data_IF_856374016898
#
_entry.id   IF_856374016898
#
_cell.length_a   1.000
_cell.length_b   1.000
_cell.length_c   1.000
_cell.angle_alpha   90.00
_cell.angle_beta   90.00
_cell.angle_gamma   90.00
#
_symmetry.space_group_name_H-M   'P 1'
#
loop_
_entity.id
_entity.type
_entity.pdbx_description
1 polymer ?
#
# COMPACT_ATOMS: atom_id res chain seq x y z
N UNK A 1 -0.80 -6.03 21.43
CA UNK A 1 -0.36 -5.66 20.05
C UNK A 1 1.39 -5.37 20.24
N UNK A 2 1.54 -6.09 19.27
CA UNK A 2 3.48 -6.11 18.84
C UNK A 2 3.81 -4.95 18.18
N UNK A 3 4.81 -4.57 17.69
CA UNK A 3 5.14 -3.63 17.39
C UNK A 3 4.37 -2.96 16.04
N UNK A 4 3.96 -4.47 14.81
CA UNK A 4 3.37 -3.87 13.49
C UNK A 4 1.80 -3.47 14.03
N UNK A 5 1.22 -3.81 14.97
CA UNK A 5 -0.11 -2.96 14.95
C UNK A 5 0.37 -2.12 15.95
N UNK A 6 1.40 -1.46 16.51
CA UNK A 6 1.11 -0.47 16.81
C UNK A 6 1.54 1.19 16.09
N UNK A 7 2.48 0.61 15.19
CA UNK A 7 2.91 0.69 14.00
C UNK A 7 1.20 1.51 13.00
N UNK A 8 0.77 0.40 12.58
CA UNK A 8 -0.88 0.75 11.79
C UNK A 8 -1.18 1.43 12.97
N UNK A 9 -1.77 1.29 14.40
CA UNK A 9 -2.07 2.21 14.74
C UNK A 9 -1.82 3.48 14.96
N UNK A 10 -0.51 3.87 15.09
CA UNK A 10 -0.22 5.24 15.09
C UNK A 10 -0.31 5.76 13.65
N UNK A 11 -0.21 4.98 12.34
CA UNK A 11 -0.61 5.53 11.29
C UNK A 11 -1.79 5.93 11.42
N UNK A 12 -3.09 5.45 11.65
CA UNK A 12 -4.57 5.42 11.39
C UNK A 12 -4.39 6.94 12.56
N UNK A 13 -4.23 6.95 13.91
CA UNK A 13 -4.35 8.09 14.61
C UNK A 13 -4.15 9.28 13.77
N UNK A 14 -2.30 9.45 13.25
CA UNK A 14 -2.19 10.69 12.34
C UNK A 14 -2.72 11.13 11.26
N UNK A 15 -3.44 9.90 10.64
CA UNK A 15 -4.32 9.89 9.34
C UNK A 15 -5.51 10.32 9.55
N UNK A 16 -6.36 10.45 11.03
CA UNK A 16 -7.57 10.60 10.80
C UNK A 16 -7.44 11.82 12.13
N UNK A 17 -6.54 12.35 12.61
CA UNK A 17 -6.22 13.14 13.51
C UNK A 17 -6.92 13.18 14.72
N UNK A 18 -6.82 11.60 15.71
CA UNK A 18 -7.58 11.08 16.48
C UNK A 18 -6.10 10.85 17.12
N UNK A 19 -6.99 10.40 18.49
CA UNK A 19 -5.85 9.66 19.66
C UNK A 19 -6.54 8.40 20.27
N UNK A 20 -6.25 7.48 20.09
CA UNK A 20 -7.04 5.79 20.69
C UNK A 20 -5.96 6.22 22.03
N UNK A 21 -6.69 5.72 23.18
CA UNK A 21 -5.99 5.54 24.39
C UNK A 21 -5.30 3.76 24.46
N UNK A 22 -4.08 3.80 25.31
CA UNK A 22 -4.22 2.02 24.68
C UNK A 22 -4.64 1.21 25.58
N UNK A 23 -5.71 1.55 26.79
CA UNK A 23 -6.34 0.75 27.16
C UNK A 23 -7.59 0.22 25.82
N UNK A 24 -7.93 0.98 25.30
CA UNK A 24 -8.83 1.15 24.33
C UNK A 24 -8.21 0.35 23.00
N UNK A 25 -6.65 0.79 22.70
CA UNK A 25 -6.13 0.48 21.62
C UNK A 25 -6.19 -1.76 21.79
N UNK A 26 -5.55 -1.99 23.41
CA UNK A 26 -5.33 -3.10 23.69
C UNK A 26 -6.93 -4.28 23.38
N UNK A 27 -7.83 -3.41 23.09
CA UNK A 27 -9.43 -4.13 22.83
C UNK A 27 -9.10 -4.47 21.50
N UNK A 28 -8.94 -3.82 20.86
CA UNK A 28 -8.49 -3.82 19.28
C UNK A 28 -8.33 -5.36 18.15
N UNK A 29 -9.09 -6.52 18.74
CA UNK A 29 -9.07 -7.93 18.23
C UNK A 29 -9.23 -8.06 16.84
N UNK A 30 -9.89 -7.44 15.84
CA UNK A 30 -10.37 -7.94 14.52
C UNK A 30 -10.62 -5.75 13.96
N UNK A 31 -10.48 -6.71 12.73
CA UNK A 31 -10.39 -5.38 11.59
C UNK A 31 -11.65 -4.13 11.86
N UNK A 32 -12.88 -4.97 12.31
CA UNK A 32 -13.97 -4.10 12.47
C UNK A 32 -13.72 -4.01 13.89
N UNK A 33 -13.53 -4.27 14.62
CA UNK A 33 -13.05 -3.64 16.39
C UNK A 33 -12.12 -2.07 15.82
N UNK A 34 -11.18 -2.66 15.06
CA UNK A 34 -10.59 -1.25 14.41
C UNK A 34 -11.28 0.02 13.81
N UNK A 35 -12.10 -0.72 13.17
CA UNK A 35 -13.25 0.65 12.07
C UNK A 35 -13.96 1.35 13.34
N UNK A 36 -14.64 0.32 14.43
CA UNK A 36 -15.42 1.22 15.32
C UNK A 36 -14.88 2.24 16.63
N UNK A 37 -13.79 1.43 16.42
CA UNK A 37 -12.40 2.49 17.32
C UNK A 37 -12.18 3.96 17.15
N UNK A 38 -11.92 3.63 15.28
CA UNK A 38 -11.60 4.92 14.75
C UNK A 38 -12.76 5.83 14.87
N UNK A 39 -14.40 4.97 14.19
CA UNK A 39 -15.36 5.77 14.33
C UNK A 39 -16.06 6.60 15.51
N UNK A 40 -15.53 5.63 17.04
CA UNK A 40 -16.09 6.48 18.18
C UNK A 40 -15.12 7.85 18.53
N UNK A 41 -13.46 7.37 18.15
CA UNK A 41 -13.22 9.09 17.69
C UNK A 41 -13.39 10.08 17.25
N UNK A 42 -13.99 10.30 15.91
CA UNK A 42 -14.46 11.13 15.29
C UNK A 42 -15.58 11.57 15.39
N UNK A 43 -16.52 11.35 16.49
CA UNK A 43 -17.01 12.38 17.31
C UNK A 43 -17.96 13.64 16.73
N UNK A 44 -18.94 13.18 16.21
CA UNK A 44 -20.19 13.51 15.94
C UNK A 44 -19.86 14.64 14.54
N UNK A 45 -18.81 14.40 13.29
CA UNK A 45 -18.31 15.10 12.32
C UNK A 45 -19.01 14.08 11.26
N UNK A 46 -20.09 13.87 10.86
CA UNK A 46 -20.71 13.23 9.93
C UNK A 46 -21.08 13.80 8.55
N UNK A 47 -20.83 13.74 7.67
CA UNK A 47 -20.96 13.62 6.40
C UNK A 47 -21.98 12.66 5.38
N UNK A 48 -22.90 12.90 4.83
CA UNK A 48 -23.55 12.07 3.89
C UNK A 48 -22.63 12.32 2.46
N UNK A 49 -21.91 13.21 2.35
CA UNK A 49 -21.08 13.29 1.02
C UNK A 49 -19.95 12.56 1.45
N UNK A 50 -19.86 11.68 0.17
CA UNK A 50 -18.45 11.11 -0.16
C UNK A 50 -17.67 11.75 -0.82
N UNK A 51 -16.37 12.01 -0.07
CA UNK A 51 -15.15 12.41 -0.45
C UNK A 51 -14.42 12.08 -1.42
N UNK A 52 -14.54 10.43 -1.76
CA UNK A 52 -14.64 9.46 -2.67
C UNK A 52 -15.02 9.86 -4.14
N UNK A 53 -16.06 10.44 -4.02
CA UNK A 53 -17.08 10.80 -4.81
C UNK A 53 -16.05 11.83 -6.01
N UNK A 54 -16.63 12.97 -4.79
CA UNK A 54 -15.57 14.31 -5.48
C UNK A 54 -13.91 14.35 -5.64
N UNK A 55 -12.89 13.21 -5.17
CA UNK A 55 -12.02 13.00 -5.81
C UNK A 55 -12.15 12.53 -6.75
N UNK A 56 -12.46 11.34 -7.55
CA UNK A 56 -13.36 10.85 -8.60
C UNK A 56 -13.60 11.77 -9.67
N UNK A 57 -14.34 12.54 -9.14
CA UNK A 57 -14.65 13.38 -10.78
C UNK A 57 -13.31 14.96 -10.55
N UNK A 58 -12.67 15.33 -9.63
CA UNK A 58 -11.20 15.59 -9.43
C UNK A 58 -9.85 14.64 -10.44
N UNK A 59 -9.98 13.19 -10.25
CA UNK A 59 -9.25 12.66 -11.01
C UNK A 59 -9.49 12.48 -12.57
N UNK A 60 -11.30 12.30 -12.83
CA UNK A 60 -11.55 12.50 -14.26
C UNK A 60 -11.10 13.81 -14.75
N UNK A 61 -11.46 14.65 -14.18
CA UNK A 61 -10.94 15.76 -15.09
C UNK A 61 -9.86 16.17 -15.11
N UNK A 62 -8.70 15.96 -13.98
CA UNK A 62 -7.40 16.32 -14.55
C UNK A 62 -7.06 15.48 -15.43
N UNK A 63 -7.29 13.53 -15.59
CA UNK A 63 -6.50 12.72 -16.47
C UNK A 63 -7.24 13.28 -18.22
N UNK A 64 -8.56 14.32 -18.02
CA UNK A 64 -8.75 14.28 -19.35
C UNK A 64 -8.23 15.71 -20.01
N UNK A 65 -7.94 16.08 -18.72
CA UNK A 65 -7.12 17.43 -19.29
C UNK A 65 -5.96 17.24 -19.53
N UNK A 66 -5.14 16.60 -18.52
CA UNK A 66 -3.27 15.76 -18.84
C UNK A 66 -3.20 14.78 -19.79
N UNK A 67 -3.85 14.03 -20.21
CA UNK A 67 -3.50 12.72 -21.43
C UNK A 67 -4.82 13.02 -22.59
N UNK A 68 -5.44 13.91 -22.94
CA UNK A 68 -6.07 14.02 -23.93
C UNK A 68 -7.35 12.78 -24.19
N UNK A 69 -7.70 12.30 -22.55
CA UNK A 69 -8.53 11.20 -22.04
C UNK A 69 -10.13 11.55 -22.78
N UNK A 70 -10.96 10.93 -23.23
CA UNK A 70 -12.66 11.25 -23.17
C UNK A 70 -13.19 11.21 -21.39
N UNK A 71 -13.51 12.17 -21.46
CA UNK A 71 -14.19 11.69 -20.11
C UNK A 71 -15.51 11.04 -19.65
N UNK A 72 -15.99 10.69 -20.96
CA UNK A 72 -16.96 9.96 -20.82
C UNK A 72 -16.27 8.41 -20.99
N UNK A 73 -15.54 8.21 -21.55
CA UNK A 73 -14.83 7.08 -21.59
C UNK A 73 -14.26 6.26 -20.08
N UNK A 74 -13.58 7.45 -19.11
CA UNK A 74 -13.54 7.26 -17.88
C UNK A 74 -14.59 6.45 -16.38
N UNK A 75 -14.38 5.35 -16.32
CA UNK A 75 -15.49 5.02 -16.13
C UNK A 75 -15.12 4.12 -14.60
N UNK A 76 -15.56 3.91 -13.20
CA UNK A 76 -14.50 3.74 -12.15
C UNK A 76 -14.58 2.11 -12.59
N UNK A 77 -15.23 1.32 -13.54
CA UNK A 77 -14.35 -0.02 -13.96
C UNK A 77 -12.95 -0.24 -14.95
N UNK A 78 -12.84 1.04 -15.03
CA UNK A 78 -12.26 1.01 -16.10
C UNK A 78 -10.50 0.97 -15.97
N UNK A 79 -9.53 0.31 -16.66
CA UNK A 79 -8.25 0.30 -15.67
C UNK A 79 -7.06 1.13 -15.84
N UNK A 80 -6.69 1.44 -14.52
CA UNK A 80 -5.30 2.75 -14.47
C UNK A 80 -4.35 2.93 -15.47
N UNK A 81 -4.22 1.47 -15.94
CA UNK A 81 -3.10 1.02 -16.76
C UNK A 81 -3.70 1.12 -18.16
N UNK A 82 -4.34 1.42 -18.58
CA UNK A 82 -5.09 2.13 -20.06
C UNK A 82 -5.41 3.88 -20.27
N UNK A 83 -5.28 4.61 -19.00
CA UNK A 83 -5.56 5.34 -18.88
C UNK A 83 -3.77 6.72 -19.08
N UNK A 84 -3.44 5.93 -17.63
CA UNK A 84 -1.97 6.84 -18.11
C UNK A 84 -0.85 6.18 -18.92
N UNK A 85 0.02 7.51 -19.84
CA UNK A 85 0.64 6.57 -21.47
C UNK A 85 1.07 5.70 -20.80
N UNK A 86 1.36 4.34 -21.75
CA UNK A 86 2.28 3.42 -21.88
C UNK A 86 3.63 3.62 -21.83
N UNK A 87 4.08 4.82 -22.95
CA UNK A 87 5.35 5.26 -23.03
C UNK A 87 5.35 6.41 -21.71
N UNK A 88 6.57 6.27 -21.69
CA UNK A 88 7.10 7.73 -20.36
C UNK A 88 6.02 7.66 -18.81
N UNK A 89 5.54 6.36 -19.08
CA UNK A 89 4.30 6.60 -17.80
C UNK A 89 5.04 6.62 -16.54
N UNK A 90 6.02 6.50 -16.28
CA UNK A 90 6.52 6.93 -15.04
C UNK A 90 7.13 8.19 -14.73
N UNK A 91 7.64 9.19 -15.44
CA UNK A 91 7.61 10.26 -15.69
C UNK A 91 6.01 11.19 -15.83
N UNK A 92 5.01 10.79 -16.34
CA UNK A 92 3.68 11.19 -16.47
C UNK A 92 2.71 11.05 -15.69
N UNK A 93 3.02 9.78 -14.55
CA UNK A 93 2.49 9.58 -13.71
C UNK A 93 2.89 11.15 -12.09
N UNK A 94 4.16 11.01 -12.31
CA UNK A 94 4.98 11.77 -11.48
C UNK A 94 4.80 13.47 -11.58
N UNK A 95 4.82 13.70 -12.61
CA UNK A 95 3.79 15.05 -13.07
C UNK A 95 2.68 15.13 -13.10
N UNK A 96 1.49 14.10 -13.10
CA UNK A 96 0.73 14.02 -12.91
C UNK A 96 0.01 14.34 -11.00
N UNK A 97 0.73 13.64 -10.45
CA UNK A 97 1.14 13.57 -8.88
C UNK A 97 1.24 15.31 -8.37
N UNK A 98 2.26 15.94 -8.93
CA UNK A 98 2.69 17.11 -8.48
C UNK A 98 1.87 18.11 -9.29
N UNK A 99 1.21 18.05 -10.36
CA UNK A 99 0.09 18.87 -10.85
C UNK A 99 -1.06 19.01 -10.20
N UNK A 100 -1.31 17.85 -9.90
CA UNK A 100 -3.08 17.27 -8.86
C UNK A 100 -2.45 17.66 -7.32
N UNK A 101 -1.55 17.92 -6.89
CA UNK A 101 -1.00 17.71 -5.86
C UNK A 101 -1.67 17.17 -4.44
N UNK A 102 -1.67 15.92 -5.39
CA UNK A 102 -2.01 14.32 -4.86
C UNK A 102 -1.03 13.47 -4.66
N UNK A 103 -0.90 12.90 -2.94
CA UNK A 103 -0.65 11.74 -2.75
C UNK A 103 -0.73 10.14 -3.70
N UNK A 104 0.26 9.67 -4.73
CA UNK A 104 -0.62 8.45 -5.94
C UNK A 104 0.33 7.36 -5.21
N UNK A 105 -0.68 6.04 -5.65
CA UNK A 105 -0.22 5.17 -4.98
C UNK A 105 1.59 4.81 -5.70
N UNK A 106 2.17 3.88 -5.31
CA UNK A 106 2.92 3.54 -5.56
C UNK A 106 3.23 2.63 -6.79
N UNK A 107 4.29 2.77 -8.08
CA UNK A 107 4.51 1.82 -9.31
C UNK A 107 4.89 0.85 -9.17
N UNK A 108 4.45 -0.67 -9.39
CA UNK A 108 5.13 -1.89 -9.12
C UNK A 108 5.63 -2.02 -10.77
N UNK A 109 6.99 -3.05 -10.35
CA UNK A 109 7.62 -3.52 -11.77
C UNK A 109 6.20 -4.66 -11.88
N UNK A 110 6.38 -4.40 -13.62
CA UNK A 110 5.85 -5.49 -14.40
C UNK A 110 6.11 -6.90 -14.19
N UNK A 111 5.39 -7.85 -14.22
CA UNK A 111 5.00 -9.11 -14.00
C UNK A 111 6.93 -9.36 -14.88
N UNK A 112 7.29 -9.30 -15.76
CA UNK A 112 8.95 -10.26 -16.21
C UNK A 112 9.65 -9.68 -14.95
N UNK A 113 9.78 -8.04 -14.84
CA UNK A 113 10.67 -7.61 -13.92
C UNK A 113 10.26 -7.92 -12.26
N UNK A 114 9.98 -7.97 -12.20
CA UNK A 114 9.22 -8.74 -10.67
C UNK A 114 9.50 -10.12 -10.41
N UNK A 115 9.27 -11.15 -11.64
CA UNK A 115 9.62 -12.58 -11.27
C UNK A 115 11.40 -12.61 -11.46
N UNK A 116 11.66 -11.75 -12.43
CA UNK A 116 13.14 -11.50 -12.18
C UNK A 116 13.87 -11.20 -10.60
N UNK A 117 13.23 -10.54 -10.23
CA UNK A 117 13.94 -9.92 -9.22
C UNK A 117 13.26 -11.10 -8.27
N UNK A 118 12.34 -11.40 -7.96
CA UNK A 118 11.77 -12.11 -6.64
C UNK A 118 12.70 -13.72 -7.14
N UNK A 119 12.94 -14.40 -8.45
CA UNK A 119 13.78 -15.73 -8.63
C UNK A 119 14.88 -15.32 -8.16
N UNK A 120 15.83 -13.88 -8.42
CA UNK A 120 17.19 -13.41 -8.33
C UNK A 120 16.97 -13.76 -6.96
N UNK A 121 16.15 -13.21 -5.96
CA UNK A 121 16.39 -13.38 -4.71
C UNK A 121 16.26 -14.38 -4.21
N UNK A 122 15.60 -15.09 -4.47
CA UNK A 122 15.44 -16.91 -3.62
C UNK A 122 16.75 -17.38 -4.30
N UNK A 123 17.18 -17.70 -5.45
CA UNK A 123 18.54 -18.33 -5.66
C UNK A 123 19.61 -17.63 -4.99
N UNK A 124 19.88 -16.26 -4.72
CA UNK A 124 21.19 -15.95 -3.64
C UNK A 124 20.92 -16.00 -2.65
N UNK A 125 19.55 -15.63 -1.57
CA UNK A 125 19.73 -16.28 -0.45
C UNK A 125 19.43 -17.25 -0.20
N UNK A 126 18.41 -18.38 -0.76
CA UNK A 126 18.56 -19.75 -0.08
C UNK A 126 19.60 -20.61 -1.21
N UNK A 127 20.44 -20.24 -2.30
CA UNK A 127 21.09 -20.95 -2.64
C UNK A 127 22.06 -20.65 -2.04
N UNK A 128 22.60 -19.64 -1.44
CA UNK A 128 23.25 -18.59 -0.35
C UNK A 128 23.65 -19.96 0.61
N UNK A 129 22.14 -19.80 1.76
CA UNK A 129 22.40 -20.41 2.65
C UNK A 129 22.65 -22.28 2.65
N UNK A 130 22.33 -22.58 1.24
CA UNK A 130 22.48 -23.73 0.82
C UNK A 130 24.29 -23.99 0.54
N UNK A 131 24.80 -23.23 -0.53
CA UNK A 131 25.98 -23.19 -0.12
C UNK A 131 27.05 -23.22 1.42
N UNK A 132 26.45 -22.29 2.19
CA UNK A 132 26.81 -21.99 3.11
C UNK A 132 27.06 -23.51 4.02
N UNK A 133 25.70 -24.06 3.96
CA UNK A 133 25.51 -25.29 4.85
C UNK A 133 26.32 -26.13 4.43
N UNK A 134 26.76 -26.39 3.17
CA UNK A 134 27.60 -27.44 2.38
C UNK A 134 29.13 -26.94 2.66
N UNK A 135 29.48 -25.79 2.57
CA UNK A 135 30.56 -25.61 2.72
C UNK A 135 31.22 -25.74 4.86
N UNK A 136 30.47 -25.35 5.65
CA UNK A 136 30.34 -26.17 6.69
C UNK A 136 29.91 -27.48 7.13
N UNK A 137 29.29 -28.26 6.57
CA UNK A 137 29.51 -29.77 7.18
C UNK A 137 30.03 -30.68 6.05
N UNK A 138 30.85 -30.31 4.76
CA UNK A 138 31.14 -31.17 3.53
C UNK A 138 32.79 -30.52 3.81
N UNK A 139 33.09 -29.84 3.96
CA UNK A 139 34.60 -28.81 4.01
C UNK A 139 35.02 -28.29 4.52
N UNK A 140 34.30 -28.32 6.13
CA UNK A 140 35.18 -27.70 7.34
C UNK A 140 35.14 -26.20 7.49
N UNK A 141 34.63 -25.48 6.33
CA UNK A 141 34.84 -24.39 6.63
C UNK A 141 33.77 -22.98 7.60
N UNK A 142 34.51 -22.53 8.05
CA UNK A 142 34.15 -21.77 9.32
C UNK A 142 32.66 -21.11 9.30
N UNK A 143 31.81 -20.74 10.54
CA UNK A 143 30.38 -20.55 10.36
C UNK A 143 30.40 -19.06 9.89
N UNK A 144 31.26 -18.72 10.02
CA UNK A 144 31.27 -17.03 9.00
C UNK A 144 30.46 -17.04 7.74
N UNK A 145 30.65 -17.92 6.94
CA UNK A 145 30.39 -18.52 5.52
C UNK A 145 28.69 -18.17 5.42
N UNK A 146 27.63 -18.27 7.02
CA UNK A 146 26.87 -18.32 6.75
C UNK A 146 26.30 -16.03 6.67
N UNK A 147 27.74 -15.61 6.41
CA UNK A 147 27.08 -14.43 5.91
C UNK A 147 26.85 -14.27 4.10
N UNK A 148 26.85 -15.49 3.45
CA UNK A 148 26.70 -15.45 1.86
C UNK A 148 25.24 -15.21 1.81
N UNK A 149 23.88 -16.19 2.18
CA UNK A 149 22.81 -15.40 2.11
C UNK A 149 22.43 -13.62 2.68
N UNK A 150 23.31 -13.33 3.39
CA UNK A 150 23.26 -11.68 3.72
C UNK A 150 23.76 -11.08 2.45
N UNK A 151 24.84 -11.23 2.38
CA UNK A 151 25.49 -11.14 0.60
C UNK A 151 24.15 -10.68 -0.86
N UNK A 152 23.53 -11.57 -0.45
CA UNK A 152 22.62 -11.96 -1.64
C UNK A 152 21.12 -11.51 -1.23
N UNK A 153 21.02 -11.02 0.11
CA UNK A 153 19.63 -9.88 0.55
C UNK A 153 20.43 -8.92 -0.41
N UNK A 154 21.51 -7.92 0.30
CA UNK A 154 22.32 -7.03 -0.38
C UNK A 154 22.67 -6.97 -1.73
N UNK A 155 22.70 -7.86 -2.39
CA UNK A 155 22.58 -7.80 -4.24
C UNK A 155 21.09 -7.37 -4.32
N UNK A 156 20.08 -8.39 -3.68
CA UNK A 156 18.73 -8.41 -4.73
C UNK A 156 18.44 -6.99 -3.85
N UNK A 157 18.43 -6.20 -3.03
CA UNK A 157 18.38 -4.80 -2.78
C UNK A 157 18.65 -3.71 -3.74
N UNK A 158 19.98 -3.98 -4.23
CA UNK A 158 20.72 -3.39 -5.40
C UNK A 158 20.11 -3.51 -6.89
N UNK A 159 19.84 -4.60 -6.83
CA UNK A 159 18.80 -4.95 -7.81
C UNK A 159 17.36 -4.20 -8.28
N UNK A 160 17.19 -4.59 -7.56
CA UNK A 160 15.42 -3.60 -6.85
C UNK A 160 15.72 -2.15 -7.11
N UNK A 161 16.76 -1.72 -7.07
CA UNK A 161 16.84 -0.53 -7.01
C UNK A 161 17.35 -0.20 -8.87
N UNK A 162 18.33 -1.17 -9.28
CA UNK A 162 18.88 -0.87 -10.72
C UNK A 162 17.41 -0.77 -11.68
N UNK A 163 16.06 -1.66 -10.70
CA UNK A 163 14.75 -1.75 -11.74
C UNK A 163 13.87 -0.79 -11.39
N UNK A 164 14.41 0.47 -10.64
CA UNK A 164 13.46 1.43 -10.14
C UNK A 164 12.61 2.06 -11.31
N UNK A 165 13.35 2.22 -12.76
CA UNK A 165 12.88 3.18 -13.96
C UNK A 165 12.24 1.64 -14.48
N UNK A 166 11.82 0.39 -13.92
CA UNK A 166 10.94 -0.38 -14.85
C UNK A 166 9.83 -0.47 -13.93
N UNK A 167 9.58 0.31 -12.75
CA UNK A 167 8.52 0.23 -12.79
C UNK A 167 7.28 0.96 -12.99
N UNK A 168 6.43 0.72 -13.65
CA UNK A 168 5.46 1.42 -14.38
C UNK A 168 4.14 0.53 -14.43
N UNK A 169 4.03 -0.82 -13.58
CA UNK A 169 2.82 -0.94 -13.28
C UNK A 169 1.92 -0.38 -12.17
N UNK A 170 0.63 0.00 -12.26
CA UNK A 170 -0.42 0.70 -11.66
C UNK A 170 -1.10 -0.79 -11.02
N UNK A 171 -1.00 -0.97 -9.89
CA UNK A 171 -1.14 -2.23 -9.39
C UNK A 171 -2.99 -2.47 -9.08
N UNK A 172 -3.68 -0.94 -8.76
CA UNK A 172 -5.19 -0.89 -8.76
C UNK A 172 -5.39 -1.34 -9.97
N UNK A 173 -6.96 -2.61 -10.03
CA UNK A 173 -7.03 -2.61 -11.21
C UNK A 173 -8.16 -2.01 -12.16
N UNK A 174 -9.15 -1.48 -10.78
CA UNK A 174 -9.80 -0.32 -11.62
C UNK A 174 -9.34 1.34 -10.81
N UNK A 175 -10.27 2.30 -11.98
CA UNK A 175 -10.16 3.45 -11.12
C UNK A 175 -11.17 4.13 -9.87
N UNK A 176 -11.64 3.09 -9.57
CA UNK A 176 -12.53 2.81 -7.90
C UNK A 176 -11.19 2.56 -6.79
N UNK A 177 -10.36 1.56 -7.44
CA UNK A 177 -9.58 1.24 -6.53
C UNK A 177 -8.24 1.95 -6.32
N UNK A 178 -8.40 2.41 -7.48
CA UNK A 178 -7.19 3.75 -7.48
C UNK A 178 -7.64 5.17 -6.70
N UNK A 179 -8.92 5.22 -6.65
CA UNK A 179 -9.44 6.57 -6.38
C UNK A 179 -9.47 6.15 -4.83
N UNK A 180 -10.01 4.92 -4.35
CA UNK A 180 -9.97 4.58 -2.85
C UNK A 180 -8.62 4.49 -2.32
N UNK A 181 -7.76 4.02 -3.22
CA UNK A 181 -5.99 4.26 -2.50
C UNK A 181 -5.96 5.72 -2.65
N UNK A 182 -5.57 6.38 -3.42
CA UNK A 182 -5.47 8.07 -3.35
C UNK A 182 -6.07 8.60 -2.04
N UNK A 183 -7.51 8.35 -1.85
CA UNK A 183 -7.91 9.20 -1.15
C UNK A 183 -7.85 8.27 0.26
N UNK A 184 -7.32 7.09 0.60
CA UNK A 184 -6.29 6.77 1.73
C UNK A 184 -4.83 7.87 2.17
N UNK A 185 -4.48 7.37 1.02
CA UNK A 185 -2.98 8.14 1.25
C UNK A 185 -3.07 9.90 1.25
N UNK A 186 -3.84 10.58 0.82
CA UNK A 186 -4.21 11.43 0.80
C UNK A 186 -5.26 12.25 2.08
N UNK A 187 -6.09 11.06 3.30
CA UNK A 187 -7.34 11.37 3.39
C UNK A 187 -7.00 12.68 4.78
N UNK A 188 -6.06 12.63 5.38
CA UNK A 188 -5.27 13.74 6.80
C UNK A 188 -5.28 14.74 5.80
N UNK A 189 -5.24 15.08 4.82
CA UNK A 189 -5.44 16.04 4.04
C UNK A 189 -6.81 16.71 3.49
N UNK A 190 -7.48 15.94 3.73
CA UNK A 190 -8.89 16.21 2.49
C UNK A 190 -9.79 15.63 3.92
N UNK A 191 -9.57 15.20 5.27
CA UNK A 191 -10.48 15.41 6.26
C UNK A 191 -10.57 16.91 6.57
N UNK A 192 -11.31 17.57 6.19
CA UNK A 192 -11.62 18.89 6.31
C UNK A 192 -12.87 19.07 7.31
N UNK A 193 -13.09 19.84 7.44
CA UNK A 193 -14.57 20.78 8.93
C UNK A 193 -16.09 19.55 8.29
N UNK A 194 -15.55 19.51 7.18
CA UNK A 194 -17.30 18.45 6.70
C UNK A 194 -17.14 17.36 6.91
N UNK A 195 -16.47 16.49 8.28
CA UNK A 195 -16.52 15.75 9.09
C UNK A 195 -16.53 14.09 8.05
N UNK A 196 -16.71 13.06 8.27
CA UNK A 196 -16.13 11.78 7.97
C UNK A 196 -17.33 10.72 7.66
N UNK A 197 -17.10 9.74 6.49
CA UNK A 197 -18.07 8.79 6.57
C UNK A 197 -18.03 7.70 6.57
N UNK A 198 -18.59 7.04 7.73
CA UNK A 198 -17.74 5.22 8.08
C UNK A 198 -17.65 4.42 6.69
N UNK A 199 -17.96 4.17 5.81
CA UNK A 199 -17.48 3.19 4.63
C UNK A 199 -16.24 4.07 4.40
N UNK A 200 -15.43 5.37 4.62
CA UNK A 200 -14.53 5.86 3.53
C UNK A 200 -13.84 5.66 5.08
N UNK A 201 -13.81 5.46 5.94
CA UNK A 201 -12.90 5.15 7.21
C UNK A 201 -12.89 3.67 7.25
N UNK A 202 -13.57 3.26 6.69
CA UNK A 202 -13.37 1.53 6.46
C UNK A 202 -12.47 1.25 5.43
N UNK A 203 -12.60 2.21 4.79
CA UNK A 203 -11.67 1.58 2.91
C UNK A 203 -9.94 2.39 3.46
N UNK A 204 -9.81 3.68 4.11
CA UNK A 204 -8.88 4.16 4.52
C UNK A 204 -7.82 3.32 5.75
N UNK A 205 -9.25 2.83 6.75
CA UNK A 205 -8.21 1.78 7.74
C UNK A 205 -7.67 0.29 6.85
N UNK A 206 -8.00 -0.08 6.02
CA UNK A 206 -8.07 -1.07 5.20
C UNK A 206 -7.02 -0.68 4.37
N UNK A 207 -7.09 0.01 3.57
CA UNK A 207 -5.63 0.66 3.27
C UNK A 207 -4.11 0.76 3.73
N UNK A 208 -4.94 1.61 4.85
CA UNK A 208 -3.23 1.78 5.70
C UNK A 208 -3.01 -0.11 6.23
N UNK A 209 -3.52 -0.84 6.56
CA UNK A 209 -3.25 -2.22 7.01
C UNK A 209 -2.76 -2.53 5.96
N UNK A 210 -3.40 -2.53 4.53
CA UNK A 210 -2.70 -3.28 3.66
C UNK A 210 -1.51 -3.02 3.14
N UNK A 211 -1.50 -1.62 3.16
CA UNK A 211 -0.06 -0.84 2.54
C UNK A 211 0.87 -1.15 3.48
N UNK A 212 1.08 -1.09 5.15
CA UNK A 212 1.98 -1.45 6.72
C UNK A 212 2.11 -2.71 6.33
N UNK A 213 0.91 -3.59 6.39
CA UNK A 213 1.27 -5.30 6.22
C UNK A 213 1.50 -6.09 5.15
N UNK A 214 1.71 -5.38 4.04
CA UNK A 214 1.62 -5.58 2.69
C UNK A 214 1.04 -6.91 2.34
N UNK A 215 -0.23 -6.73 3.07
CA UNK A 215 -1.63 -7.55 2.37
C UNK A 215 -2.40 -7.47 1.79
N UNK A 216 -3.01 -7.83 1.02
CA UNK A 216 -4.02 -7.45 -0.22
C UNK A 216 -5.23 -7.15 0.12
N UNK A 217 -6.09 -6.49 -0.34
CA UNK A 217 -7.29 -5.79 0.57
C UNK A 217 -8.63 -6.51 0.25
N UNK A 218 -8.09 -8.00 -0.50
CA UNK A 218 -9.55 -8.84 -0.46
C UNK A 218 -9.56 -9.61 1.03
N UNK A 219 -8.30 -10.06 1.60
CA UNK A 219 -7.54 -10.29 2.90
C UNK A 219 -8.43 -9.56 4.14
N UNK A 220 -8.33 -8.29 4.20
CA UNK A 220 -9.14 -7.54 5.05
C UNK A 220 -10.31 -7.67 5.09
N UNK A 221 -10.73 -8.41 5.79
CA UNK A 221 -12.36 -8.45 6.55
C UNK A 221 -12.75 -8.16 7.37
N UNK A 222 -13.73 -7.64 8.33
CA UNK A 222 -13.96 -7.03 9.22
C UNK A 222 -13.80 -7.94 10.86
N UNK A 223 -14.34 -9.43 10.71
CA UNK A 223 -14.38 -10.14 11.17
C UNK A 223 -12.85 -10.91 11.21
N UNK A 224 -11.80 -10.55 10.65
CA UNK A 224 -10.17 -11.13 10.78
C UNK A 224 -10.15 -10.42 12.18
N UNK A 225 -9.23 -11.53 12.89
CA UNK A 225 -8.66 -10.93 14.09
C UNK A 225 -7.32 -10.67 13.26
N UNK A 226 -6.84 -9.44 13.95
CA UNK A 226 -5.32 -8.73 13.54
C UNK A 226 -4.05 -9.40 13.60
N UNK A 227 -3.78 -10.06 15.11
CA UNK A 227 -2.87 -11.01 15.33
C UNK A 227 -3.15 -12.64 14.85
N UNK A 228 -4.48 -13.22 15.11
CA UNK A 228 -4.52 -14.54 14.61
C UNK A 228 -4.43 -14.81 13.50
N UNK A 229 -5.28 -14.21 12.64
CA UNK A 229 -5.90 -13.97 11.02
C UNK A 229 -5.09 -13.71 10.10
N UNK A 230 -4.40 -12.40 10.28
CA UNK A 230 -3.57 -11.19 9.55
C UNK A 230 -2.42 -11.21 10.00
N UNK A 231 -1.95 -12.42 10.91
CA UNK A 231 -0.22 -12.19 11.15
C UNK A 231 0.28 -10.75 11.71
N UNK A 232 -0.71 -9.87 11.83
CA UNK A 232 0.41 -8.85 12.51
C UNK A 232 0.00 -8.69 14.41
N UNK A 233 1.61 -8.90 14.58
CA UNK A 233 1.77 -8.60 15.61
C UNK A 233 2.26 -7.72 16.36
#
# INVERSE_FOLDING_TARGET
MGMDSIEILMKVEDTFGIKIPNREAEKILTVGDFHDAVWRHLSGRYSERCKSQGLFYKLRKSIAETFNFSPQQLRLDTSPNEVFPQQSRRQAYLAFAQSTNLKLPTLALTRPWATLLNTFGLLTILGGLAVSVILINFFDYSKWTLVIPVLGIALTMLLSNLLEPKRTDIKAPTIKDFTEHILALNYADLLTAQGANRREIEIVVNHIISDMAGLDLEEITPEKKIADDLGID
#
